data_IF_043235015742
#
_entry.id   IF_043235015742
#
_cell.length_a   1.000
_cell.length_b   1.000
_cell.length_c   1.000
_cell.angle_alpha   90.00
_cell.angle_beta   90.00
_cell.angle_gamma   90.00
#
_symmetry.space_group_name_H-M   'P 1'
#
loop_
_entity.id
_entity.type
_entity.pdbx_description
1 polymer ?
#
# COMPACT_ATOMS: atom_id res chain seq x y z
N UNK A 1 -10.54 -21.67 32.26
CA UNK A 1 -9.34 -22.58 31.17
C UNK A 1 -10.11 -21.45 29.67
N UNK A 2 -11.09 -21.82 29.64
CA UNK A 2 -11.94 -21.26 28.40
C UNK A 2 -11.97 -19.75 28.44
N UNK A 3 -12.39 -19.22 29.56
CA UNK A 3 -12.12 -17.62 30.00
C UNK A 3 -10.67 -17.18 29.55
N UNK A 4 -9.96 -17.77 30.25
CA UNK A 4 -8.12 -17.59 29.71
C UNK A 4 -7.71 -17.31 28.00
N UNK A 5 -7.84 -18.79 27.29
CA UNK A 5 -8.26 -18.70 26.09
C UNK A 5 -8.67 -17.80 25.29
N UNK A 6 -10.24 -17.36 26.00
CA UNK A 6 -11.30 -16.24 24.89
C UNK A 6 -10.43 -14.63 25.66
N UNK A 7 -9.54 -14.47 26.52
CA UNK A 7 -9.17 -13.58 26.86
C UNK A 7 -7.95 -13.30 25.62
N UNK A 8 -6.65 -14.12 25.70
CA UNK A 8 -5.63 -14.72 25.07
C UNK A 8 -6.04 -14.06 23.45
N UNK A 9 -7.22 -14.55 22.86
CA UNK A 9 -7.59 -14.52 21.44
C UNK A 9 -8.53 -13.01 21.21
N UNK A 10 -9.24 -12.74 21.97
CA UNK A 10 -9.57 -11.36 22.05
C UNK A 10 -8.62 -10.17 22.25
N UNK A 11 -7.26 -10.54 23.07
CA UNK A 11 -6.13 -9.37 23.09
C UNK A 11 -5.90 -9.69 21.42
N UNK A 12 -5.30 -10.30 20.90
CA UNK A 12 -4.69 -10.63 19.46
C UNK A 12 -5.75 -9.98 18.45
N UNK A 13 -6.75 -10.70 18.73
CA UNK A 13 -8.07 -9.65 17.73
C UNK A 13 -8.63 -8.57 17.69
N UNK A 14 -8.38 -7.62 18.37
CA UNK A 14 -8.57 -6.15 18.57
C UNK A 14 -7.21 -6.01 18.03
N UNK A 15 -5.64 -6.37 18.74
CA UNK A 15 -4.62 -5.83 18.15
C UNK A 15 -4.62 -5.75 16.73
N UNK A 16 -4.99 -6.95 15.72
CA UNK A 16 -4.85 -6.80 14.47
C UNK A 16 -6.47 -6.22 13.90
N UNK A 17 -7.30 -5.91 14.68
CA UNK A 17 -8.92 -5.04 14.01
C UNK A 17 -8.00 -3.99 14.11
N UNK A 18 -7.94 -3.64 15.16
CA UNK A 18 -7.03 -1.89 15.22
C UNK A 18 -6.35 -1.60 14.33
N UNK A 19 -5.34 -2.64 13.81
CA UNK A 19 -3.89 -2.55 13.00
C UNK A 19 -4.92 -2.65 11.66
N UNK A 20 -5.87 -3.23 11.41
CA UNK A 20 -6.62 -3.28 9.85
C UNK A 20 -7.46 -2.27 10.21
N UNK A 21 -8.04 -1.47 11.06
CA UNK A 21 -8.79 0.01 10.72
C UNK A 21 -7.55 1.15 10.17
N UNK A 22 -6.70 1.26 11.00
CA UNK A 22 -5.59 2.25 10.70
C UNK A 22 -5.12 2.24 9.05
N UNK A 23 -5.20 0.92 8.63
CA UNK A 23 -4.91 0.50 7.21
C UNK A 23 -6.16 0.99 6.36
N UNK A 24 -7.28 0.31 6.50
CA UNK A 24 -8.41 1.20 6.24
C UNK A 24 -8.73 2.76 5.89
N UNK A 25 -8.45 3.03 7.52
CA UNK A 25 -8.36 4.46 7.13
C UNK A 25 -7.47 5.70 6.81
N UNK A 26 -6.27 4.70 6.84
CA UNK A 26 -5.00 5.62 5.94
C UNK A 26 -5.30 5.76 3.91
N UNK A 27 -6.52 4.46 4.11
CA UNK A 27 -6.77 4.50 2.61
C UNK A 27 -8.16 4.75 2.20
N UNK A 28 -8.99 5.29 3.28
CA UNK A 28 -10.48 5.99 3.21
C UNK A 28 -10.03 7.19 3.36
N UNK A 29 -9.15 7.89 3.72
CA UNK A 29 -8.90 9.19 4.29
C UNK A 29 -7.84 10.15 3.10
N UNK A 30 -7.57 9.25 2.28
CA UNK A 30 -6.66 9.85 1.22
C UNK A 30 -8.44 10.29 0.56
N UNK A 31 -9.51 9.87 0.39
CA UNK A 31 -11.03 9.84 0.22
C UNK A 31 -11.85 10.94 0.95
N UNK A 32 -11.82 10.94 2.05
CA UNK A 32 -12.54 12.07 2.94
C UNK A 32 -12.17 12.48 4.38
N UNK A 33 -12.32 13.20 4.71
CA UNK A 33 -11.35 13.85 5.59
C UNK A 33 -11.82 14.42 7.01
N UNK A 34 -12.18 12.76 7.43
CA UNK A 34 -11.79 12.87 9.00
C UNK A 34 -10.92 11.44 9.16
N UNK A 35 -9.79 12.05 9.98
CA UNK A 35 -8.99 10.99 10.47
C UNK A 35 -9.15 11.09 11.80
N UNK A 36 -9.60 9.85 11.91
CA UNK A 36 -9.46 8.87 13.26
C UNK A 36 -8.51 8.31 13.74
N UNK A 37 -7.14 7.87 13.14
CA UNK A 37 -6.01 7.77 13.35
C UNK A 37 -5.55 7.66 14.72
N UNK A 38 -5.38 8.43 15.43
CA UNK A 38 -4.81 8.87 16.31
C UNK A 38 -5.86 8.00 18.00
N UNK A 39 -6.79 7.95 17.16
CA UNK A 39 -7.62 6.79 18.44
C UNK A 39 -7.53 5.32 18.59
N UNK A 40 -6.74 4.53 17.14
CA UNK A 40 -6.42 3.87 16.88
C UNK A 40 -5.02 2.71 17.76
N UNK A 41 -4.08 3.93 17.43
CA UNK A 41 -2.59 3.96 17.68
C UNK A 41 -2.34 3.91 19.37
N UNK A 42 -3.19 4.36 19.80
CA UNK A 42 -3.60 4.43 21.33
C UNK A 42 -4.39 3.17 22.29
N UNK A 43 -5.12 2.70 21.00
CA UNK A 43 -5.47 1.93 21.64
C UNK A 43 -5.23 0.69 20.96
N UNK A 44 -4.04 0.32 20.00
CA UNK A 44 -3.09 -0.78 19.87
C UNK A 44 -2.16 -0.56 21.06
N UNK A 45 -1.12 0.39 21.37
CA UNK A 45 -0.73 0.60 22.33
C UNK A 45 -0.92 -0.39 24.20
N UNK A 46 -2.34 0.52 24.14
CA UNK A 46 -3.18 0.09 25.63
C UNK A 46 -3.34 -1.47 25.59
N UNK A 47 -4.15 -1.93 24.21
CA UNK A 47 -4.53 -3.64 24.41
C UNK A 47 -2.81 -4.22 24.44
N UNK A 48 -1.59 -4.05 23.58
CA UNK A 48 -0.56 -4.26 23.44
C UNK A 48 0.01 -4.72 24.79
N UNK A 49 -0.01 -3.72 25.45
CA UNK A 49 0.26 -3.44 27.53
C UNK A 49 -0.40 -4.38 27.78
N UNK A 50 -1.58 -4.77 27.90
CA UNK A 50 -3.08 -5.77 28.51
C UNK A 50 -2.19 -6.82 28.01
N UNK A 51 -2.00 -7.56 27.03
CA UNK A 51 -1.18 -8.55 26.53
C UNK A 51 0.05 -8.84 27.17
N UNK A 52 1.36 -7.72 27.26
CA UNK A 52 2.08 -7.86 27.97
C UNK A 52 2.25 -8.57 29.39
N UNK A 53 0.95 -7.91 30.26
CA UNK A 53 0.59 -8.19 31.74
C UNK A 53 -0.01 -9.41 31.89
N UNK A 54 -1.19 -9.73 30.54
CA UNK A 54 -1.80 -11.21 31.20
C UNK A 54 -0.25 -12.19 30.80
N UNK A 55 0.41 -11.95 29.47
CA UNK A 55 1.88 -12.91 29.64
C UNK A 55 2.26 -12.87 30.41
N UNK A 56 3.12 -11.98 31.52
CA UNK A 56 3.40 -12.11 32.66
C UNK A 56 2.60 -12.78 33.61
N UNK A 57 1.29 -13.03 33.83
CA UNK A 57 0.81 -13.51 34.94
C UNK A 57 0.57 -15.25 34.25
N UNK A 58 0.35 -15.60 33.21
CA UNK A 58 0.40 -16.79 32.73
C UNK A 58 1.95 -17.70 31.88
N UNK A 59 2.60 -16.87 32.11
CA UNK A 59 3.79 -16.88 30.80
C UNK A 59 4.13 -17.93 30.00
N UNK A 60 2.69 -18.24 29.30
CA UNK A 60 2.24 -18.99 28.02
C UNK A 60 3.44 -18.43 26.67
N UNK A 61 3.86 -19.95 26.10
CA UNK A 61 5.01 -18.98 24.97
C UNK A 61 4.47 -18.61 23.50
N UNK A 62 3.14 -19.76 23.46
CA UNK A 62 2.53 -19.17 21.83
C UNK A 62 1.82 -17.54 22.10
N UNK A 63 1.51 -17.61 23.05
CA UNK A 63 0.55 -16.41 23.45
C UNK A 63 1.97 -14.88 23.35
N UNK A 64 2.69 -15.00 24.10
CA UNK A 64 4.34 -14.06 23.74
C UNK A 64 4.96 -14.50 22.70
N UNK A 65 4.44 -15.68 21.49
CA UNK A 65 5.15 -15.30 20.25
C UNK A 65 4.12 -14.38 19.55
N UNK A 66 2.79 -14.40 19.58
CA UNK A 66 1.89 -13.96 18.70
C UNK A 66 2.29 -12.46 19.02
N UNK A 67 2.05 -12.29 20.47
CA UNK A 67 2.27 -10.53 20.58
C UNK A 67 3.77 -10.06 19.98
N UNK A 68 4.83 -10.86 20.05
CA UNK A 68 5.95 -10.59 19.26
C UNK A 68 5.99 -9.78 18.26
N UNK A 69 5.06 -11.51 17.25
CA UNK A 69 4.61 -11.28 15.90
C UNK A 69 4.22 -9.89 15.12
N UNK A 70 2.94 -9.65 16.49
CA UNK A 70 2.25 -8.38 16.37
C UNK A 70 3.53 -7.45 16.11
N UNK A 71 3.86 -7.06 17.15
CA UNK A 71 5.21 -6.20 17.38
C UNK A 71 5.96 -5.62 16.10
N UNK A 72 6.20 -6.38 15.25
CA UNK A 72 7.12 -6.72 14.23
C UNK A 72 6.50 -6.12 13.00
N UNK A 73 5.11 -6.68 12.76
CA UNK A 73 4.36 -6.19 12.34
C UNK A 73 3.66 -5.10 11.99
N UNK A 74 3.11 -4.06 13.38
CA UNK A 74 3.19 -3.31 14.00
C UNK A 74 4.46 -1.88 13.44
N UNK A 75 5.71 -2.59 13.50
CA UNK A 75 6.93 -1.56 13.50
C UNK A 75 7.01 -1.51 11.97
N UNK A 76 7.12 -2.48 10.96
CA UNK A 76 7.27 -2.93 9.67
C UNK A 76 6.02 -1.63 9.09
N UNK A 77 5.06 -1.45 9.63
CA UNK A 77 3.71 -0.44 9.68
C UNK A 77 3.86 0.95 9.69
N UNK A 78 4.54 0.82 10.58
CA UNK A 78 5.13 2.33 11.60
C UNK A 78 6.07 3.23 10.74
N UNK A 79 7.54 2.23 10.03
CA UNK A 79 8.07 2.14 8.82
C UNK A 79 7.87 2.69 7.98
N UNK A 80 6.93 1.77 7.10
CA UNK A 80 6.25 2.32 6.00
C UNK A 80 5.40 3.80 6.09
N UNK A 81 4.63 3.70 7.26
CA UNK A 81 3.76 5.02 7.32
C UNK A 81 4.67 6.13 7.21
N UNK A 82 5.75 6.60 7.74
CA UNK A 82 6.79 6.80 8.13
C UNK A 82 7.85 7.69 7.01
N UNK A 83 7.51 6.78 5.81
CA UNK A 83 8.30 6.68 4.47
C UNK A 83 7.41 7.64 3.58
N UNK A 84 6.19 7.45 4.10
CA UNK A 84 4.72 7.92 3.36
C UNK A 84 4.32 9.31 3.52
N UNK A 85 5.26 9.82 4.24
CA UNK A 85 5.26 11.23 5.45
C UNK A 85 3.99 11.55 6.15
N UNK A 86 3.36 10.72 7.11
CA UNK A 86 2.41 10.67 7.37
C UNK A 86 2.49 10.81 9.24
N UNK A 87 1.87 11.11 9.92
CA UNK A 87 1.78 11.67 11.32
C UNK A 87 2.59 10.25 12.07
N UNK A 88 3.74 10.77 12.82
CA UNK A 88 3.96 9.45 14.03
C UNK A 88 3.50 8.81 14.81
N UNK A 89 3.19 7.74 14.12
CA UNK A 89 2.43 6.91 15.03
C UNK A 89 3.21 6.06 16.60
N UNK A 90 2.60 6.26 17.77
CA UNK A 90 2.76 6.14 18.97
C UNK A 90 3.35 4.62 18.80
N UNK A 91 5.00 4.16 19.32
CA UNK A 91 5.83 2.90 19.57
C UNK A 91 5.24 2.22 20.49
N UNK A 92 5.42 0.90 20.23
CA UNK A 92 5.08 -0.67 21.13
C UNK A 92 5.86 -0.07 22.57
N UNK A 93 5.42 -0.65 23.74
CA UNK A 93 6.19 -0.66 24.74
C UNK A 93 6.87 -1.94 24.95
N UNK A 94 8.09 -1.73 25.21
CA UNK A 94 9.14 -2.71 25.27
C UNK A 94 8.37 -4.58 25.90
N UNK A 95 8.89 -5.38 25.47
CA UNK A 95 8.62 -7.11 25.76
C UNK A 95 9.96 -7.56 25.77
N UNK A 96 9.96 -7.67 26.74
CA UNK A 96 11.26 -8.65 27.42
C UNK A 96 11.34 -10.14 26.52
N UNK A 97 12.34 -10.77 26.21
CA UNK A 97 12.68 -11.70 25.40
C UNK A 97 12.52 -12.78 25.97
N UNK A 98 11.90 -13.71 25.86
CA UNK A 98 12.51 -15.51 27.09
C UNK A 98 14.03 -16.16 26.43
N UNK A 99 14.11 -16.21 27.55
CA UNK A 99 15.45 -17.26 27.50
C UNK A 99 14.97 -18.42 26.89
N UNK A 100 15.55 -18.90 26.38
CA UNK A 100 15.01 -20.43 25.27
C UNK A 100 15.32 -21.78 26.09
N UNK A 101 14.90 -22.42 26.48
CA UNK A 101 15.15 -23.94 27.42
C UNK A 101 16.75 -24.41 27.65
N UNK A 102 16.84 -25.19 28.93
CA UNK A 102 17.89 -25.62 29.50
C UNK A 102 18.73 -26.27 28.38
N UNK A 103 19.70 -26.42 29.08
CA UNK A 103 20.91 -26.40 27.63
C UNK A 103 21.45 -28.07 27.52
N UNK A 104 20.98 -29.06 28.53
CA UNK A 104 20.47 -30.70 28.09
C UNK A 104 19.42 -30.68 27.63
N UNK A 105 18.34 -29.78 26.95
CA UNK A 105 17.53 -30.55 26.03
C UNK A 105 17.91 -30.30 24.62
N UNK A 106 18.81 -29.53 24.25
CA UNK A 106 19.21 -29.03 23.01
C UNK A 106 20.61 -29.90 22.43
N UNK A 107 21.42 -30.58 23.34
CA UNK A 107 22.42 -31.76 22.68
C UNK A 107 21.22 -32.89 22.38
N UNK A 108 19.80 -33.45 22.93
CA UNK A 108 19.44 -34.26 22.09
C UNK A 108 18.54 -33.90 21.13
N UNK A 109 18.09 -32.80 20.88
CA UNK A 109 17.43 -32.09 19.61
C UNK A 109 18.11 -31.67 18.56
N UNK A 110 19.33 -31.81 19.08
CA UNK A 110 20.96 -31.30 17.75
C UNK A 110 20.65 -33.23 16.93
N UNK A 111 20.82 -34.45 17.78
CA UNK A 111 21.06 -35.35 17.09
C UNK A 111 19.92 -36.07 16.34
N UNK A 112 18.74 -35.63 17.24
CA UNK A 112 17.76 -35.64 16.15
C UNK A 112 17.65 -34.73 14.94
N UNK A 113 17.92 -33.67 14.61
CA UNK A 113 18.16 -32.45 13.64
C UNK A 113 19.44 -33.22 12.36
N UNK A 114 20.24 -34.05 12.94
CA UNK A 114 20.88 -34.65 12.35
C UNK A 114 20.99 -35.36 11.17
N UNK A 115 19.58 -36.50 11.93
CA UNK A 115 18.71 -37.79 11.74
C UNK A 115 17.88 -36.91 10.06
N UNK A 116 16.98 -35.72 10.52
CA UNK A 116 15.96 -34.86 9.58
C UNK A 116 17.18 -34.60 8.64
N UNK A 117 18.27 -34.45 8.36
CA UNK A 117 18.50 -34.03 6.79
C UNK A 117 18.75 -34.64 5.90
N UNK A 118 18.77 -36.04 6.18
CA UNK A 118 18.59 -37.09 4.66
C UNK A 118 17.39 -37.38 3.72
N UNK A 119 15.71 -36.54 4.82
CA UNK A 119 14.88 -36.47 4.14
C UNK A 119 14.72 -35.24 2.90
N UNK A 120 14.35 -35.80 1.72
CA UNK A 120 14.05 -35.47 0.67
C UNK A 120 13.24 -34.36 0.58
N UNK A 121 13.08 -33.16 0.45
CA UNK A 121 12.04 -32.25 -0.11
C UNK A 121 12.11 -31.69 -1.12
N UNK A 122 10.84 -31.46 -1.55
CA UNK A 122 9.97 -31.40 -3.18
C UNK A 122 11.13 -30.54 -3.54
N UNK A 123 11.68 -30.55 -4.63
CA UNK A 123 12.56 -29.55 -5.54
C UNK A 123 11.70 -28.80 -6.46
N UNK A 124 10.66 -29.08 -6.91
CA UNK A 124 9.93 -28.86 -7.94
C UNK A 124 8.30 -28.02 -7.20
N UNK A 125 7.44 -27.06 -7.41
CA UNK A 125 6.27 -27.13 -7.11
C UNK A 125 5.31 -28.29 -7.69
N UNK A 126 4.32 -29.03 -6.79
CA UNK A 126 3.54 -30.34 -7.42
C UNK A 126 2.18 -29.53 -8.21
N UNK A 127 1.70 -28.30 -7.77
CA UNK A 127 0.72 -27.60 -8.57
C UNK A 127 1.33 -27.56 -9.88
N UNK A 128 0.08 -27.98 -10.78
CA UNK A 128 0.65 -27.86 -12.21
C UNK A 128 -0.35 -25.98 -12.25
N UNK A 129 0.75 -25.60 -12.82
CA UNK A 129 0.32 -24.17 -12.98
C UNK A 129 -0.37 -24.15 -14.31
N UNK A 130 -1.56 -23.62 -14.51
CA UNK A 130 -2.28 -23.48 -15.67
C UNK A 130 -1.78 -22.21 -16.33
N UNK A 131 -1.29 -23.01 -17.47
CA UNK A 131 -0.78 -21.69 -18.67
C UNK A 131 0.61 -22.29 -18.06
N UNK A 132 1.50 -22.92 -17.02
CA UNK A 132 3.14 -22.62 -17.56
C UNK A 132 4.00 -23.02 -18.81
N UNK A 133 4.90 -21.90 -19.13
CA UNK A 133 5.64 -22.24 -19.87
C UNK A 133 6.84 -22.92 -19.15
N UNK A 134 7.51 -23.85 -20.70
CA UNK A 134 8.80 -24.69 -20.19
C UNK A 134 9.91 -23.74 -19.32
N UNK A 135 9.93 -22.62 -19.64
CA UNK A 135 10.94 -21.87 -19.60
C UNK A 135 11.07 -21.09 -17.83
N UNK A 136 9.45 -20.69 -17.79
CA UNK A 136 10.10 -20.31 -16.13
C UNK A 136 9.33 -21.28 -15.43
N UNK A 137 8.86 -22.66 -15.82
CA UNK A 137 8.82 -23.95 -15.13
C UNK A 137 10.63 -24.26 -14.65
N UNK A 138 11.51 -24.00 -15.66
CA UNK A 138 12.96 -24.59 -15.62
C UNK A 138 13.30 -23.45 -14.40
N UNK A 139 13.17 -22.39 -14.55
CA UNK A 139 13.59 -21.39 -13.23
C UNK A 139 12.87 -21.44 -11.71
N UNK A 140 11.80 -21.23 -11.87
CA UNK A 140 11.45 -22.44 -10.79
C UNK A 140 11.90 -23.72 -9.96
N UNK A 141 11.76 -24.23 -11.15
CA UNK A 141 12.66 -25.64 -10.59
C UNK A 141 14.32 -25.73 -9.90
N UNK A 142 14.97 -24.75 -11.17
CA UNK A 142 16.40 -24.50 -10.24
C UNK A 142 16.27 -23.63 -8.79
N UNK A 143 15.67 -22.74 -9.29
CA UNK A 143 15.27 -22.08 -7.86
C UNK A 143 14.89 -22.82 -6.64
N UNK A 144 14.19 -23.58 -6.70
CA UNK A 144 13.27 -24.95 -5.47
C UNK A 144 14.35 -25.83 -5.32
N UNK A 145 15.23 -26.18 -5.88
CA UNK A 145 15.84 -26.96 -6.12
C UNK A 145 17.55 -26.56 -5.39
N UNK A 146 17.60 -25.58 -5.53
CA UNK A 146 18.76 -25.06 -4.95
C UNK A 146 18.73 -24.74 -3.01
N UNK A 147 17.48 -24.20 -3.15
CA UNK A 147 16.32 -23.95 -1.47
C UNK A 147 16.61 -25.47 -0.93
N UNK A 148 15.86 -26.41 -1.91
CA UNK A 148 16.11 -27.43 -1.13
C UNK A 148 17.91 -28.58 -0.69
N UNK A 149 18.56 -28.16 -1.72
CA UNK A 149 19.91 -28.79 -2.00
C UNK A 149 20.78 -28.16 -0.86
N UNK A 150 20.30 -27.20 -0.16
CA UNK A 150 21.39 -26.56 0.38
C UNK A 150 21.44 -26.51 1.82
N UNK A 151 22.66 -27.42 2.36
CA UNK A 151 22.31 -28.01 3.66
C UNK A 151 21.79 -27.37 4.71
N UNK A 152 21.34 -28.39 5.38
CA UNK A 152 20.10 -27.74 6.76
C UNK A 152 21.18 -28.16 8.31
N UNK A 153 21.42 -26.88 8.55
CA UNK A 153 22.06 -26.77 9.73
C UNK A 153 21.61 -27.14 11.25
N UNK A 154 21.88 -28.05 11.75
CA UNK A 154 21.69 -28.88 12.92
C UNK A 154 21.46 -28.16 13.73
N UNK A 155 22.25 -27.12 14.06
CA UNK A 155 22.09 -25.81 15.58
C UNK A 155 21.20 -24.73 15.09
N UNK A 156 21.01 -25.13 14.15
CA UNK A 156 19.85 -23.76 13.09
C UNK A 156 18.84 -24.65 13.90
N UNK A 157 18.41 -26.11 13.32
CA UNK A 157 17.09 -26.78 13.25
C UNK A 157 16.71 -27.09 15.05
N UNK A 158 17.99 -26.81 15.54
CA UNK A 158 17.28 -27.71 16.92
C UNK A 158 17.37 -26.49 18.15
N UNK A 159 17.22 -25.51 17.86
CA UNK A 159 16.91 -24.00 18.23
C UNK A 159 15.60 -23.61 17.69
N UNK A 160 15.54 -23.45 16.48
CA UNK A 160 14.41 -23.20 15.21
C UNK A 160 13.05 -24.02 15.78
N UNK A 161 13.45 -25.59 15.65
CA UNK A 161 12.41 -26.54 14.91
C UNK A 161 11.93 -27.25 16.01
N UNK A 162 12.22 -26.96 17.21
CA UNK A 162 12.31 -28.00 18.66
C UNK A 162 11.21 -28.49 18.47
N UNK A 163 9.96 -27.42 18.58
CA UNK A 163 8.13 -27.43 18.77
C UNK A 163 8.08 -28.46 17.89
N UNK A 164 8.21 -28.08 16.63
CA UNK A 164 8.15 -29.00 15.25
C UNK A 164 8.24 -30.34 15.45
N UNK A 165 9.15 -30.88 15.81
CA UNK A 165 10.01 -31.81 16.32
C UNK A 165 9.08 -32.83 17.15
N UNK A 166 9.06 -31.99 18.04
CA UNK A 166 7.97 -33.18 19.34
C UNK A 166 6.61 -33.03 18.81
N UNK A 167 6.30 -32.23 18.37
CA UNK A 167 4.39 -31.69 18.29
C UNK A 167 3.88 -33.19 17.12
N UNK A 168 4.70 -34.13 16.67
CA UNK A 168 3.95 -34.93 16.07
C UNK A 168 4.21 -36.20 16.06
N UNK A 169 3.49 -37.01 17.17
CA UNK A 169 3.46 -38.28 17.66
C UNK A 169 3.32 -39.07 16.37
N UNK A 170 2.95 -38.76 14.77
CA UNK A 170 2.82 -39.78 13.77
C UNK A 170 3.83 -39.65 12.88
N UNK A 171 5.50 -38.92 13.36
CA UNK A 171 6.24 -38.99 12.38
C UNK A 171 6.25 -38.44 11.46
N UNK A 172 5.64 -37.31 10.99
CA UNK A 172 5.79 -36.86 9.69
C UNK A 172 7.10 -36.01 9.59
N UNK A 173 8.40 -36.82 9.26
CA UNK A 173 9.54 -36.69 8.96
C UNK A 173 9.98 -35.56 7.96
N UNK A 174 8.84 -35.36 6.91
CA UNK A 174 8.71 -34.25 5.66
C UNK A 174 8.85 -32.72 6.60
N UNK A 175 8.28 -32.75 7.33
CA UNK A 175 7.44 -31.26 8.69
C UNK A 175 8.94 -30.72 9.07
N UNK A 176 9.24 -32.09 10.15
CA UNK A 176 10.53 -31.66 10.40
C UNK A 176 11.37 -31.36 9.81
N UNK A 177 12.24 -32.01 8.51
CA UNK A 177 12.76 -31.92 7.43
C UNK A 177 12.71 -30.51 6.77
N UNK A 178 11.20 -30.01 6.53
CA UNK A 178 10.91 -28.91 6.10
C UNK A 178 11.18 -27.60 7.06
N UNK A 179 11.09 -27.79 8.24
CA UNK A 179 11.21 -27.01 9.06
C UNK A 179 12.50 -26.69 9.53
N UNK A 180 14.02 -27.54 9.40
CA UNK A 180 14.88 -27.04 9.41
C UNK A 180 15.54 -26.63 8.24
N UNK A 181 15.17 -27.37 7.20
CA UNK A 181 15.38 -26.73 5.75
C UNK A 181 15.05 -24.83 5.97
N UNK A 182 14.02 -24.68 6.10
CA UNK A 182 13.35 -23.41 6.29
C UNK A 182 14.11 -22.11 7.16
N UNK A 183 14.28 -22.96 8.70
CA UNK A 183 15.15 -22.45 9.72
C UNK A 183 16.25 -21.66 9.05
N UNK A 184 16.86 -22.87 8.38
CA UNK A 184 18.42 -22.91 7.80
C UNK A 184 18.74 -21.10 6.17
N UNK A 185 17.25 -21.66 5.39
CA UNK A 185 17.55 -21.05 4.08
C UNK A 185 17.32 -19.58 4.95
N UNK A 186 16.63 -19.75 5.70
CA UNK A 186 16.36 -17.83 6.49
C UNK A 186 17.67 -17.34 6.66
N UNK A 187 17.95 -18.12 7.64
CA UNK A 187 19.17 -17.46 8.47
C UNK A 187 20.86 -17.55 7.48
N UNK A 188 20.95 -17.82 6.49
CA UNK A 188 21.72 -17.82 5.50
C UNK A 188 21.42 -17.92 4.03
N UNK A 189 20.35 -17.03 3.53
CA UNK A 189 19.80 -16.75 2.62
C UNK A 189 20.72 -15.98 1.90
N UNK A 190 21.76 -15.11 1.80
CA UNK A 190 22.54 -14.59 1.43
C UNK A 190 23.67 -15.46 0.97
N UNK A 191 24.06 -16.68 1.32
CA UNK A 191 25.30 -17.82 0.95
C UNK A 191 24.32 -18.61 -0.36
N UNK A 192 23.01 -19.11 -0.37
CA UNK A 192 22.60 -19.53 -1.23
C UNK A 192 22.37 -18.69 -2.83
N UNK A 193 23.06 -19.73 -3.84
CA UNK A 193 23.49 -18.90 -5.02
C UNK A 193 22.26 -18.95 -5.93
N UNK A 194 21.99 -18.42 -6.72
CA UNK A 194 20.90 -19.04 -8.31
C UNK A 194 19.67 -19.00 -7.18
N UNK A 195 19.08 -18.41 -6.30
CA UNK A 195 17.85 -17.65 -5.84
C UNK A 195 17.11 -16.86 -6.20
N UNK A 196 17.97 -15.99 -6.72
CA UNK A 196 17.72 -14.60 -6.50
C UNK A 196 18.86 -13.72 -6.99
N UNK A 197 18.42 -12.49 -7.45
CA UNK A 197 19.82 -11.14 -7.86
C UNK A 197 20.30 -10.66 -6.38
N UNK A 198 19.27 -10.33 -5.87
CA UNK A 198 19.09 -9.16 -4.95
C UNK A 198 18.77 -10.14 -3.82
N UNK A 199 19.03 -9.31 -2.10
CA UNK A 199 18.28 -10.11 -1.13
C UNK A 199 16.84 -9.67 -1.32
N UNK A 200 15.94 -8.82 -1.87
CA UNK A 200 14.61 -9.00 -1.85
C UNK A 200 14.23 -10.06 -2.63
N UNK A 201 14.54 -10.34 -3.92
CA UNK A 201 14.26 -11.42 -5.14
C UNK A 201 14.29 -12.42 -4.17
N UNK A 202 15.74 -13.01 -2.85
CA UNK A 202 15.90 -14.23 -2.37
C UNK A 202 15.00 -14.17 -2.00
N UNK A 203 14.19 -13.30 -0.61
CA UNK A 203 12.94 -13.44 0.21
C UNK A 203 11.68 -13.72 -0.51
N UNK A 204 11.35 -13.04 -1.70
CA UNK A 204 10.62 -13.40 -1.97
C UNK A 204 10.19 -14.72 -2.78
N UNK A 205 11.50 -15.69 -3.22
CA UNK A 205 11.62 -16.99 -3.63
C UNK A 205 11.52 -17.80 -3.03
N UNK A 206 11.90 -17.71 -1.56
CA UNK A 206 11.90 -18.26 -0.35
C UNK A 206 10.48 -18.26 0.16
N UNK A 207 9.57 -17.06 -0.30
CA UNK A 207 8.42 -17.50 0.84
C UNK A 207 7.81 -18.02 -0.83
N UNK A 208 7.40 -17.71 -1.47
CA UNK A 208 6.41 -18.66 -2.56
C UNK A 208 7.25 -20.78 -2.62
N UNK A 209 8.80 -20.38 -2.57
CA UNK A 209 9.07 -21.79 -2.22
C UNK A 209 8.39 -22.66 -0.48
N UNK A 210 8.03 -21.46 0.03
CA UNK A 210 7.80 -21.78 1.61
C UNK A 210 6.18 -22.67 1.17
N UNK A 211 5.61 -21.45 0.37
CA UNK A 211 4.20 -21.83 0.38
C UNK A 211 3.90 -22.93 -0.42
N UNK A 212 4.97 -23.45 -1.63
CA UNK A 212 4.22 -24.41 -2.36
C UNK A 212 4.67 -25.72 -1.26
N UNK A 213 5.87 -25.86 -0.60
CA UNK A 213 6.31 -26.85 0.36
C UNK A 213 5.35 -27.31 0.92
N UNK A 214 4.27 -26.23 1.57
CA UNK A 214 3.28 -26.83 2.87
C UNK A 214 2.48 -27.16 1.82
N UNK A 215 1.76 -26.49 0.84
CA UNK A 215 0.81 -27.13 0.10
C UNK A 215 1.22 -28.85 -0.21
N UNK A 216 1.97 -28.89 -0.77
CA UNK A 216 2.47 -30.35 -0.79
C UNK A 216 2.49 -31.00 -0.06
N UNK A 217 3.05 -31.00 1.37
CA UNK A 217 3.28 -31.74 2.46
C UNK A 217 1.63 -31.81 2.80
N UNK A 218 1.03 -31.11 3.26
CA UNK A 218 -0.93 -30.91 3.38
C UNK A 218 -1.54 -31.49 2.33
N UNK A 219 -1.20 -31.40 0.56
CA UNK A 219 -2.05 -31.87 0.35
C UNK A 219 -2.01 -33.40 0.16
N UNK A 220 -0.50 -34.21 0.17
CA UNK A 220 -0.21 -35.48 0.27
C UNK A 220 -0.90 -36.40 1.33
N UNK A 221 -1.64 -35.52 2.43
CA UNK A 221 -1.97 -36.11 3.58
C UNK A 221 -2.99 -35.73 4.40
N UNK A 222 -4.21 -36.18 3.61
CA UNK A 222 -5.93 -35.45 3.55
C UNK A 222 -6.03 -35.74 5.16
N UNK A 223 -5.33 -36.25 6.58
CA UNK A 223 -5.58 -36.62 7.85
C UNK A 223 -5.14 -35.63 8.73
N UNK A 224 -4.33 -34.49 8.23
CA UNK A 224 -3.42 -33.24 9.57
C UNK A 224 -4.87 -32.53 10.16
N UNK A 225 -5.30 -33.37 11.10
CA UNK A 225 -6.16 -32.43 12.60
C UNK A 225 -5.34 -31.78 12.39
N UNK A 226 -3.98 -31.20 12.66
CA UNK A 226 -3.48 -29.98 13.27
C UNK A 226 -3.22 -29.35 12.31
N UNK A 227 -3.06 -28.79 10.77
CA UNK A 227 -2.29 -28.24 9.67
C UNK A 227 -2.77 -26.89 11.19
N UNK A 228 -3.45 -26.44 11.17
CA UNK A 228 -3.61 -25.13 11.58
C UNK A 228 -2.42 -25.04 13.13
N UNK A 229 -2.50 -25.92 14.03
CA UNK A 229 -1.18 -25.90 14.75
C UNK A 229 -0.17 -25.90 14.26
N UNK A 230 0.65 -26.60 13.25
CA UNK A 230 1.85 -26.99 12.53
C UNK A 230 2.07 -25.71 11.59
N UNK A 231 1.20 -24.50 10.98
CA UNK A 231 1.49 -23.54 10.29
C UNK A 231 1.39 -22.18 11.00
N UNK A 232 0.86 -22.23 12.06
CA UNK A 232 1.34 -22.05 13.70
C UNK A 232 3.07 -21.95 13.72
N UNK A 233 3.01 -22.75 13.76
CA UNK A 233 4.56 -23.05 14.28
C UNK A 233 5.67 -22.73 13.68
N UNK A 234 5.14 -23.22 12.16
CA UNK A 234 6.13 -22.34 10.57
C UNK A 234 6.48 -21.06 10.97
N UNK A 235 4.83 -20.64 11.26
CA UNK A 235 5.16 -19.02 11.24
C UNK A 235 5.88 -18.20 12.19
N UNK A 236 6.19 -19.10 13.70
CA UNK A 236 7.01 -18.79 14.07
C UNK A 236 8.65 -19.19 14.11
N UNK A 237 8.83 -20.27 13.52
CA UNK A 237 10.25 -20.49 13.29
C UNK A 237 10.53 -19.14 12.21
N UNK A 238 10.15 -18.39 11.15
CA UNK A 238 10.26 -17.93 10.13
C UNK A 238 10.17 -16.25 11.24
N UNK A 239 9.30 -16.31 11.73
CA UNK A 239 9.21 -14.86 12.90
C UNK A 239 10.55 -14.78 13.98
N UNK A 240 11.18 -16.01 14.75
CA UNK A 240 12.01 -16.01 15.13
C UNK A 240 13.58 -16.46 15.30
N UNK A 241 13.73 -16.70 13.63
CA UNK A 241 14.80 -16.52 12.92
C UNK A 241 15.22 -15.01 12.13
N UNK A 242 14.02 -14.18 11.98
CA UNK A 242 14.37 -13.33 11.35
C UNK A 242 14.48 -11.98 12.33
N UNK A 243 13.71 -12.44 13.93
CA UNK A 243 14.29 -11.35 15.11
C UNK A 243 15.98 -11.48 15.23
N UNK A 244 16.90 -12.28 15.39
CA UNK A 244 17.87 -12.29 15.38
C UNK A 244 18.72 -11.79 14.02
N UNK A 245 18.52 -11.47 13.10
CA UNK A 245 19.10 -10.70 11.81
C UNK A 245 19.32 -9.49 11.67
N UNK A 246 19.71 -9.04 11.22
CA UNK A 246 19.94 -7.65 10.60
C UNK A 246 18.95 -7.41 10.17
N UNK A 247 18.46 -5.82 9.73
CA UNK A 247 17.39 -5.11 8.68
C UNK A 247 17.51 -5.47 7.58
N UNK A 248 18.69 -5.73 7.41
CA UNK A 248 18.97 -5.98 5.83
C UNK A 248 18.52 -6.93 5.14
N UNK A 249 18.66 -7.91 6.06
CA UNK A 249 18.95 -9.20 5.88
C UNK A 249 17.54 -10.21 6.31
N UNK A 250 16.15 -9.11 7.05
CA UNK A 250 15.27 -10.45 6.84
C UNK A 250 14.38 -10.42 5.96
N UNK A 251 13.92 -11.76 6.04
CA UNK A 251 12.83 -12.03 5.13
C UNK A 251 11.38 -12.55 5.82
N UNK A 252 10.55 -10.78 6.21
CA UNK A 252 9.44 -11.76 7.21
C UNK A 252 8.65 -11.58 5.80
N UNK A 253 7.94 -13.12 6.37
CA UNK A 253 6.63 -13.26 5.73
C UNK A 253 5.40 -13.97 6.82
N UNK A 254 4.52 -14.16 6.49
CA UNK A 254 3.44 -14.86 6.92
C UNK A 254 2.84 -16.40 5.88
N UNK A 255 2.78 -17.09 6.58
CA UNK A 255 1.84 -18.38 6.07
C UNK A 255 0.63 -18.50 6.06
N UNK A 256 -0.31 -18.57 5.22
CA UNK A 256 -1.64 -18.71 5.17
C UNK A 256 -2.23 -19.41 4.65
N UNK A 257 -2.67 -20.60 5.07
CA UNK A 257 -3.11 -22.31 3.60
C UNK A 257 -4.50 -21.66 3.40
N UNK A 258 -5.23 -20.45 3.95
CA UNK A 258 -6.73 -20.38 3.79
C UNK A 258 -6.25 -19.07 2.21
N UNK A 259 -5.72 -18.53 2.87
CA UNK A 259 -5.25 -17.16 1.48
C UNK A 259 -4.83 -18.02 -0.13
N UNK A 260 -5.75 -17.93 -0.95
CA UNK A 260 -5.91 -18.77 -1.69
C UNK A 260 -4.88 -18.10 -3.12
N UNK A 261 -4.76 -16.45 -2.94
CA UNK A 261 -4.38 -15.78 -4.33
C UNK A 261 -2.84 -15.95 -4.25
N UNK A 262 -1.73 -16.55 -3.67
CA UNK A 262 -0.58 -16.56 -3.09
C UNK A 262 -0.07 -17.15 -4.78
N UNK A 263 -0.56 -17.74 -5.55
CA UNK A 263 -0.56 -18.40 -6.50
C UNK A 263 -0.51 -17.53 -7.82
N UNK A 264 -1.40 -16.54 -7.55
CA UNK A 264 -1.61 -15.56 -8.65
C UNK A 264 -0.37 -14.69 -8.06
N UNK A 265 -0.24 -14.43 -6.86
CA UNK A 265 1.48 -13.25 -6.79
C UNK A 265 2.44 -14.13 -7.08
N UNK A 266 2.66 -15.55 -6.38
CA UNK A 266 3.99 -16.52 -7.58
C UNK A 266 3.93 -16.16 -8.55
N UNK A 267 2.83 -16.75 -9.56
CA UNK A 267 2.75 -16.29 -11.03
C UNK A 267 3.25 -14.77 -11.57
N UNK A 268 2.50 -13.73 -11.00
CA UNK A 268 3.26 -12.82 -11.51
C UNK A 268 5.03 -12.56 -10.98
N UNK A 269 5.31 -13.13 -9.52
CA UNK A 269 6.51 -12.86 -9.41
C UNK A 269 7.47 -13.15 -9.92
N UNK A 270 7.26 -14.55 -10.63
CA UNK A 270 8.05 -15.22 -11.52
C UNK A 270 7.98 -14.66 -13.28
N UNK A 271 6.67 -14.26 -13.72
CA UNK A 271 6.61 -13.59 -14.51
C UNK A 271 7.34 -12.06 -14.39
N UNK A 272 7.76 -11.42 -13.79
CA UNK A 272 8.76 -10.51 -13.79
C UNK A 272 9.96 -10.75 -13.82
N UNK A 273 10.15 -11.45 -13.11
CA UNK A 273 11.71 -12.76 -12.72
C UNK A 273 12.06 -13.34 -14.05
N UNK A 274 10.84 -13.50 -15.27
CA UNK A 274 11.86 -14.20 -16.53
C UNK A 274 11.58 -13.23 -17.42
N UNK A 275 10.81 -12.02 -17.21
CA UNK A 275 10.49 -11.00 -18.35
C UNK A 275 11.51 -10.83 -19.29
N UNK A 276 13.17 -10.43 -19.05
CA UNK A 276 13.67 -10.21 -20.08
C UNK A 276 14.12 -11.77 -20.89
N UNK A 277 14.03 -12.96 -20.00
CA UNK A 277 14.64 -14.55 -20.59
C UNK A 277 13.14 -14.07 -22.02
N UNK A 278 11.94 -13.61 -21.66
CA UNK A 278 11.02 -14.11 -22.42
C UNK A 278 10.83 -13.03 -23.62
N UNK A 279 11.74 -11.42 -23.30
CA UNK A 279 11.79 -10.78 -24.47
C UNK A 279 12.61 -11.38 -25.20
N UNK A 280 13.83 -12.25 -25.43
CA UNK A 280 15.04 -13.05 -25.64
C UNK A 280 14.21 -14.27 -26.62
N UNK A 281 13.45 -14.61 -26.40
CA UNK A 281 13.19 -16.05 -27.06
C UNK A 281 13.07 -15.66 -28.65
N UNK A 282 14.02 -16.75 -29.11
CA UNK A 282 13.76 -16.92 -30.65
C UNK A 282 12.63 -17.29 -31.50
N UNK A 283 12.56 -16.36 -32.03
CA UNK A 283 11.25 -16.71 -33.03
C UNK A 283 10.40 -17.93 -33.71
N UNK A 284 9.83 -18.32 -32.91
CA UNK A 284 8.83 -19.80 -32.90
C UNK A 284 7.84 -19.73 -33.86
N UNK A 285 7.77 -20.16 -35.33
CA UNK A 285 6.96 -19.69 -35.62
C UNK A 285 5.04 -19.83 -35.03
N UNK A 286 4.17 -18.97 -36.09
CA UNK A 286 2.95 -19.03 -35.83
C UNK A 286 2.60 -18.74 -34.35
N UNK A 287 2.31 -17.81 -33.24
CA UNK A 287 1.81 -17.64 -32.09
C UNK A 287 1.80 -18.82 -31.77
N UNK A 288 2.56 -19.34 -31.08
CA UNK A 288 3.11 -20.38 -30.13
C UNK A 288 1.89 -20.29 -28.57
N UNK A 289 0.85 -20.83 -29.08
CA UNK A 289 -0.89 -20.78 -28.33
C UNK A 289 -0.67 -20.76 -26.40
N UNK A 290 0.49 -21.64 -26.54
CA UNK A 290 1.26 -21.95 -25.21
C UNK A 290 1.39 -20.11 -24.90
N UNK A 291 2.31 -19.43 -24.94
CA UNK A 291 2.97 -18.01 -24.60
C UNK A 291 1.88 -17.37 -24.82
N UNK A 292 0.92 -17.00 -25.62
CA UNK A 292 -0.48 -16.49 -26.31
C UNK A 292 -1.16 -16.51 -24.70
N UNK A 293 -1.79 -17.95 -24.23
CA UNK A 293 -2.29 -18.19 -23.59
C UNK A 293 -1.80 -17.65 -21.50
N UNK A 294 -0.40 -17.86 -21.58
CA UNK A 294 0.55 -17.41 -20.41
C UNK A 294 0.21 -15.86 -20.46
N UNK A 295 0.55 -15.09 -21.83
CA UNK A 295 0.58 -14.02 -21.62
C UNK A 295 -0.73 -13.14 -21.22
N UNK A 296 -2.10 -13.91 -21.86
CA UNK A 296 -3.34 -14.15 -21.36
C UNK A 296 -3.61 -13.50 -20.47
N UNK A 297 -3.15 -14.63 -19.55
CA UNK A 297 -3.84 -14.52 -18.08
C UNK A 297 -2.96 -13.47 -17.41
N UNK A 298 -1.37 -13.69 -17.46
CA UNK A 298 -1.13 -12.56 -16.68
C UNK A 298 -1.26 -10.98 -17.27
N UNK A 299 -1.69 -11.05 -18.25
CA UNK A 299 -2.14 -9.45 -18.38
C UNK A 299 -3.43 -9.26 -17.14
N UNK A 300 -4.26 -10.02 -17.37
CA UNK A 300 -5.47 -10.44 -16.39
C UNK A 300 -5.19 -10.18 -15.47
N UNK A 301 -4.42 -10.73 -14.94
CA UNK A 301 -3.71 -10.31 -13.29
C UNK A 301 -2.89 -9.22 -13.03
N UNK A 302 -2.17 -8.39 -14.09
CA UNK A 302 -1.43 -7.32 -14.10
C UNK A 302 -2.64 -6.22 -14.04
N UNK A 303 -3.45 -6.17 -15.11
CA UNK A 303 -4.52 -5.33 -14.94
C UNK A 303 -5.28 -5.48 -13.67
N UNK A 304 -5.31 -6.40 -12.42
CA UNK A 304 -6.10 -6.49 -11.52
C UNK A 304 -5.22 -5.76 -10.29
N UNK A 305 -3.81 -5.86 -10.42
CA UNK A 305 -3.45 -5.99 -9.35
C UNK A 305 -2.44 -4.66 -9.74
N UNK A 306 -2.08 -3.65 -10.64
CA UNK A 306 -1.96 -2.98 -11.04
C UNK A 306 -2.25 -1.46 -10.14
N UNK A 307 -3.97 -1.81 -10.14
CA UNK A 307 -5.28 -0.78 -9.67
C UNK A 307 -4.82 -0.96 -7.46
N UNK A 308 -4.33 -2.03 -7.66
CA UNK A 308 -4.14 -2.24 -6.08
C UNK A 308 -2.92 -1.91 -5.56
N UNK A 309 -1.77 -1.89 -5.89
CA UNK A 309 -0.54 -2.43 -5.92
C UNK A 309 0.59 -1.38 -5.85
N UNK A 310 -0.19 -0.51 -7.12
CA UNK A 310 0.56 0.91 -7.99
C UNK A 310 0.11 2.45 -7.34
N UNK A 311 0.58 3.27 -6.84
CA UNK A 311 0.35 4.63 -7.16
C UNK A 311 1.26 5.47 -7.89
N UNK A 312 0.95 5.73 -8.71
CA UNK A 312 1.91 7.32 -9.18
C UNK A 312 1.67 8.43 -8.71
N UNK A 313 2.50 9.30 -8.36
CA UNK A 313 2.75 10.36 -7.55
C UNK A 313 3.77 11.27 -8.62
N UNK A 314 2.59 12.66 -9.04
CA UNK A 314 3.45 13.47 -9.96
C UNK A 314 3.99 14.79 -9.66
N UNK A 315 4.14 14.98 -7.89
CA UNK A 315 4.29 15.79 -7.41
C UNK A 315 5.33 15.44 -6.06
N UNK A 316 6.16 16.18 -5.48
CA UNK A 316 6.85 17.36 -6.59
C UNK A 316 7.71 16.73 -7.52
N UNK A 317 7.46 15.42 -7.82
CA UNK A 317 8.31 14.89 -9.24
C UNK A 317 7.70 13.73 -9.05
N UNK A 318 7.80 13.14 -10.68
CA UNK A 318 6.70 11.48 -10.98
C UNK A 318 8.00 10.77 -10.27
N UNK A 319 6.87 9.60 -9.64
CA UNK A 319 7.70 8.72 -8.84
C UNK A 319 6.43 7.66 -8.97
N UNK A 320 6.47 6.24 -9.14
CA UNK A 320 5.84 4.82 -8.59
C UNK A 320 5.99 4.30 -7.40
N UNK A 321 5.01 4.36 -6.46
CA UNK A 321 4.89 3.99 -5.08
C UNK A 321 4.64 2.49 -5.22
N UNK A 322 5.11 1.66 -4.83
CA UNK A 322 4.91 0.08 -5.09
C UNK A 322 4.57 -0.27 -3.65
N UNK A 323 3.11 -0.46 -3.28
CA UNK A 323 2.69 -1.45 -2.33
C UNK A 323 3.25 -2.74 -2.14
N UNK A 324 3.21 -3.37 -3.42
CA UNK A 324 3.37 -4.72 -3.37
C UNK A 324 5.10 -5.60 -4.15
N UNK A 325 5.57 -4.94 -3.32
CA UNK A 325 7.49 -5.18 -3.47
C UNK A 325 7.79 -6.41 -3.79
N UNK A 326 6.94 -7.30 -2.71
CA UNK A 326 7.40 -8.96 -3.07
C UNK A 326 7.02 -10.03 -4.17
N UNK A 327 6.05 -8.85 -5.38
CA UNK A 327 5.72 -10.28 -6.01
C UNK A 327 5.26 -8.93 -7.34
N UNK A 328 4.82 -7.69 -7.22
CA UNK A 328 4.52 -7.13 -8.86
C UNK A 328 5.34 -5.81 -8.43
N UNK A 329 5.84 -5.36 -9.98
CA UNK A 329 6.25 -4.33 -10.57
C UNK A 329 5.70 -3.09 -11.16
N UNK A 330 5.70 -2.20 -10.87
CA UNK A 330 4.55 -0.83 -11.09
C UNK A 330 5.25 -0.21 -12.60
N UNK A 331 6.62 -0.72 -13.16
CA UNK A 331 6.92 -0.27 -14.26
C UNK A 331 6.58 -0.74 -15.40
N UNK A 332 5.57 0.53 -16.23
CA UNK A 332 5.00 0.31 -17.63
C UNK A 332 5.41 -0.39 -18.34
N UNK A 333 6.71 -1.26 -18.60
CA UNK A 333 8.18 -1.84 -19.35
C UNK A 333 6.98 -3.14 -19.23
N UNK A 334 7.20 -3.97 -18.02
CA UNK A 334 6.38 -4.58 -17.56
C UNK A 334 5.38 -5.27 -18.06
N UNK A 335 4.55 -4.40 -18.33
CA UNK A 335 3.10 -4.44 -18.92
C UNK A 335 3.42 -5.90 -20.07
N UNK A 336 2.32 -6.51 -20.12
CA UNK A 336 2.56 -8.02 -21.19
C UNK A 336 2.19 -7.75 -22.40
N UNK A 337 1.63 -6.71 -23.27
CA UNK A 337 1.12 -6.37 -24.27
C UNK A 337 2.27 -6.16 -25.13
N UNK A 338 3.88 -5.73 -24.54
CA UNK A 338 5.08 -5.57 -25.70
C UNK A 338 4.99 -6.94 -25.96
N UNK A 339 5.61 -8.00 -24.74
CA UNK A 339 5.65 -9.10 -25.15
C UNK A 339 4.54 -10.17 -26.09
N UNK A 340 3.07 -10.22 -25.68
CA UNK A 340 1.89 -10.04 -26.70
C UNK A 340 2.09 -10.27 -28.40
N UNK A 341 2.65 -9.02 -28.74
CA UNK A 341 3.09 -8.29 -29.79
C UNK A 341 4.17 -9.06 -30.21
N UNK A 342 4.96 -9.63 -29.73
CA UNK A 342 6.58 -10.28 -30.12
C UNK A 342 5.74 -11.72 -30.24
N UNK A 343 5.32 -12.28 -29.32
CA UNK A 343 4.97 -13.63 -29.92
C UNK A 343 3.22 -13.72 -30.90
N UNK A 344 2.89 -12.40 -31.36
CA UNK A 344 2.11 -12.42 -32.68
C UNK A 344 0.64 -13.00 -31.90
N UNK A 345 0.26 -12.86 -30.64
CA UNK A 345 -1.40 -13.41 -30.20
C UNK A 345 -1.78 -12.47 -30.66
N UNK A 346 -3.29 -13.13 -31.04
CA UNK A 346 -4.21 -12.68 -31.35
C UNK A 346 -4.89 -11.60 -30.37
N UNK A 347 -5.24 -10.49 -31.05
CA UNK A 347 -5.77 -9.40 -30.18
C UNK A 347 -6.64 -9.38 -29.85
N UNK A 348 -6.65 -9.20 -28.77
CA UNK A 348 -7.46 -9.37 -27.74
C UNK A 348 -8.11 -7.73 -27.31
N UNK A 349 -9.49 -7.64 -27.32
CA UNK A 349 -10.24 -6.55 -27.82
C UNK A 349 -9.91 -5.83 -26.29
N UNK A 350 -8.74 -4.97 -26.12
CA UNK A 350 -8.22 -4.44 -25.16
C UNK A 350 -8.73 -2.78 -24.52
N UNK A 351 -10.27 -3.13 -24.25
CA UNK A 351 -11.29 -2.02 -24.08
C UNK A 351 -10.53 -0.80 -23.40
N UNK A 352 -9.62 -0.71 -22.34
CA UNK A 352 -8.41 0.08 -21.43
C UNK A 352 -7.09 -0.02 -22.34
N UNK A 353 -6.77 1.35 -22.29
CA UNK A 353 -5.61 1.55 -23.08
C UNK A 353 -4.58 1.39 -21.50
N UNK A 354 -3.21 0.84 -21.64
CA UNK A 354 -1.99 0.70 -21.10
C UNK A 354 -1.96 2.87 -20.31
N UNK A 355 -1.75 2.62 -21.20
CA UNK A 355 -2.04 4.66 -20.71
C UNK A 355 -2.93 5.05 -19.81
N UNK A 356 -4.37 4.64 -20.07
CA UNK A 356 -5.55 4.91 -19.53
C UNK A 356 -5.61 3.99 -17.82
N UNK A 357 -4.87 3.32 -17.95
CA UNK A 357 -4.90 2.13 -16.49
C UNK A 357 -3.59 2.95 -15.55
N UNK A 358 -2.61 3.38 -16.36
CA UNK A 358 -1.44 3.70 -15.51
C UNK A 358 -2.01 5.67 -15.36
N UNK A 359 -2.55 6.40 -16.02
CA UNK A 359 -3.08 7.61 -15.19
C UNK A 359 -4.08 7.30 -14.61
N UNK A 360 -5.08 6.64 -14.18
CA UNK A 360 -6.48 5.94 -13.09
C UNK A 360 -5.45 5.65 -11.79
N UNK A 361 -4.75 5.01 -11.70
CA UNK A 361 -3.80 5.36 -10.71
C UNK A 361 -2.79 6.61 -10.22
N UNK A 362 -3.28 7.83 -10.68
CA UNK A 362 -2.40 8.72 -10.23
C UNK A 362 -2.92 9.17 -9.15
N UNK A 363 -2.85 9.32 -8.07
CA UNK A 363 -3.09 10.43 -7.07
C UNK A 363 -3.06 11.91 -7.08
N UNK A 364 -4.49 12.19 -6.83
CA UNK A 364 -4.97 13.73 -7.21
C UNK A 364 -4.48 14.84 -6.36
N UNK A 365 -3.83 15.59 -7.09
CA UNK A 365 -3.32 16.88 -6.89
C UNK A 365 -4.08 17.41 -6.00
N UNK A 366 -5.15 17.72 -6.12
CA UNK A 366 -6.18 18.50 -4.96
C UNK A 366 -6.24 17.40 -3.66
N UNK A 367 -6.07 16.10 -3.35
CA UNK A 367 -5.92 15.29 -2.33
C UNK A 367 -4.73 15.20 -1.66
N UNK A 368 -3.50 15.79 -2.77
CA UNK A 368 -2.24 15.83 -1.94
C UNK A 368 -1.82 17.11 -1.29
N UNK A 369 -2.57 18.32 -1.64
CA UNK A 369 -2.49 19.75 -1.84
C UNK A 369 -3.77 19.53 -0.23
N UNK A 370 -4.51 19.07 -0.10
CA UNK A 370 -5.72 19.41 0.96
C UNK A 370 -5.09 18.52 2.09
N UNK A 371 -4.77 17.44 2.05
CA UNK A 371 -3.63 16.70 3.09
C UNK A 371 -2.24 16.90 3.20
N UNK A 372 -1.85 17.81 3.11
CA UNK A 372 -0.76 18.55 3.29
C UNK A 372 -0.93 20.25 4.17
N UNK A 373 -2.25 20.77 3.37
CA UNK A 373 -2.92 21.74 4.19
C UNK A 373 -3.55 21.37 5.72
N UNK A 374 -3.85 20.48 5.53
CA UNK A 374 -4.56 19.94 6.62
C UNK A 374 -3.64 19.44 7.46
N UNK A 375 -2.98 19.11 7.74
CA UNK A 375 -1.80 18.70 8.51
C UNK A 375 -1.08 20.10 8.96
N UNK A 376 -0.99 20.98 8.32
CA UNK A 376 -0.80 22.26 9.33
C UNK A 376 -1.26 23.51 9.82
N UNK A 377 -2.68 22.93 9.34
CA UNK A 377 -3.95 23.41 10.05
C UNK A 377 -3.81 22.64 11.64
N UNK A 378 -3.65 20.99 11.32
CA UNK A 378 -4.02 20.18 12.97
C UNK A 378 -2.70 20.94 13.70
N UNK A 379 -1.47 20.98 13.22
CA UNK A 379 -0.40 21.56 13.91
C UNK A 379 -0.53 22.98 14.64
N UNK A 380 -0.99 23.66 14.05
CA UNK A 380 -1.57 24.81 14.56
C UNK A 380 -3.19 24.49 15.50
N UNK A 381 -3.71 24.15 15.47
CA UNK A 381 -4.46 23.48 16.55
C UNK A 381 -4.11 23.02 17.43
N UNK A 382 -3.21 22.07 17.72
CA UNK A 382 -2.65 21.46 18.64
C UNK A 382 -1.13 22.54 19.19
N UNK A 383 -1.04 23.46 18.87
CA UNK A 383 0.07 24.73 19.29
C UNK A 383 -1.49 25.55 19.88
N UNK A 384 -2.22 25.83 19.88
CA UNK A 384 -3.61 26.57 20.30
C UNK A 384 -4.60 25.69 21.60
N UNK A 385 -3.89 24.60 21.73
CA UNK A 385 -4.83 23.86 22.98
C UNK A 385 -3.93 24.02 24.55
N UNK A 386 -2.55 24.72 24.26
CA UNK A 386 -2.06 25.11 25.24
C UNK A 386 -2.57 26.00 25.45
N UNK A 387 -3.07 26.93 27.23
CA UNK A 387 -3.46 27.92 27.39
C UNK A 387 -2.20 29.47 27.63
N UNK A 388 -1.39 28.55 27.54
CA UNK A 388 -0.19 29.67 27.19
C UNK A 388 0.05 30.51 25.51
N UNK A 389 0.13 29.39 25.36
CA UNK A 389 0.31 29.61 23.86
C UNK A 389 -1.05 30.65 23.18
N UNK A 390 -1.88 29.95 23.64
CA UNK A 390 -3.52 30.94 23.35
C UNK A 390 -3.40 32.44 23.71
N UNK A 391 -3.07 32.70 25.31
CA UNK A 391 -2.71 33.80 25.78
C UNK A 391 -1.99 34.46 25.05
N UNK A 392 -0.41 33.92 24.99
CA UNK A 392 0.70 34.43 23.81
C UNK A 392 -0.33 35.11 22.70
N UNK A 393 -0.74 34.35 22.25
CA UNK A 393 -1.45 34.88 20.81
C UNK A 393 -2.52 36.08 20.55
N UNK A 394 -3.16 35.75 21.88
CA UNK A 394 -4.04 36.93 22.22
C UNK A 394 -3.75 38.44 22.79
N UNK A 395 -2.31 38.27 23.57
CA UNK A 395 -1.87 39.52 23.57
C UNK A 395 -0.99 40.25 22.51
N UNK A 396 -0.11 38.87 21.36
CA UNK A 396 0.72 39.58 20.76
C UNK A 396 -0.70 40.05 19.56
N UNK A 397 -1.47 39.66 19.13
CA UNK A 397 -2.84 40.30 18.02
C UNK A 397 -2.82 41.18 18.83
N UNK A 398 -3.23 41.50 20.10
CA UNK A 398 -3.63 43.07 20.84
C UNK A 398 -2.38 44.07 20.39
N UNK A 399 -1.65 44.21 20.68
CA UNK A 399 -0.38 44.46 20.99
C UNK A 399 0.13 44.60 19.22
N UNK A 400 -0.19 44.03 17.91
CA UNK A 400 -0.51 44.30 16.62
C UNK A 400 -1.56 45.30 16.33
N UNK A 401 -2.41 44.80 16.64
CA UNK A 401 -3.43 45.67 16.55
C UNK A 401 -3.46 47.14 17.05
N UNK A 402 -3.34 47.64 18.43
CA UNK A 402 -2.73 48.87 18.49
C UNK A 402 -1.50 49.29 17.98
N UNK A 403 -0.29 48.53 17.55
CA UNK A 403 0.63 49.18 16.80
C UNK A 403 -0.06 49.57 15.07
N UNK A 404 -0.76 49.01 14.87
CA UNK A 404 -1.49 49.56 13.65
C UNK A 404 -1.92 50.71 13.88
N UNK A 405 -2.95 50.89 14.70
CA UNK A 405 -3.75 52.10 15.25
C UNK A 405 -3.15 53.00 15.72
N UNK A 406 -1.60 52.73 15.88
CA UNK A 406 -0.73 53.68 16.19
C UNK A 406 0.02 54.37 15.42
N UNK A 407 0.49 53.92 14.36
CA UNK A 407 1.00 53.84 12.92
C UNK A 407 -0.17 54.95 12.27
N UNK A 408 -1.73 54.65 12.28
CA UNK A 408 -2.84 55.08 12.22
C UNK A 408 -2.88 56.52 12.36
N UNK A 409 -2.79 56.53 13.80
CA UNK A 409 -3.31 57.60 14.44
C UNK A 409 -1.89 58.76 14.54
N UNK A 410 -0.73 58.33 14.44
CA UNK A 410 0.36 59.48 14.28
C UNK A 410 0.77 59.62 12.61
N UNK A 411 0.37 59.05 11.62
CA UNK A 411 0.58 59.84 10.55
C UNK A 411 -0.69 59.70 9.60
N UNK A 412 -1.95 59.75 9.96
CA UNK A 412 -3.16 60.57 9.58
C UNK A 412 -3.41 61.20 10.21
N UNK A 413 -3.55 62.61 9.80
CA UNK A 413 -3.34 64.00 10.36
C UNK A 413 -4.81 64.06 9.86
N UNK A 414 -5.30 63.87 11.37
CA UNK A 414 -6.68 64.26 11.99
C UNK A 414 -6.36 65.71 12.51
N UNK A 415 -6.22 66.70 11.37
CA UNK A 415 -6.14 68.42 12.43
C UNK A 415 -7.73 68.84 12.13
N UNK A 416 -7.89 68.98 13.93
CA UNK A 416 -9.19 69.87 13.99
C UNK A 416 -9.19 71.10 13.64
N UNK A 417 -10.49 71.65 13.01
CA UNK A 417 -10.89 73.20 13.52
C UNK A 417 -12.71 73.12 13.12
N UNK A 418 -13.05 73.32 14.17
CA UNK A 418 -14.94 73.61 14.48
C UNK A 418 -15.55 74.95 13.92
N UNK A 419 -16.32 75.02 12.73
CA UNK A 419 -17.56 76.42 13.13
C UNK A 419 -18.20 75.87 12.17
N UNK A 420 -19.66 74.86 13.23
CA UNK A 420 -21.21 75.50 13.56
C UNK A 420 -21.83 75.91 12.43
N UNK A 421 -22.85 74.53 12.99
CA UNK A 421 -24.45 74.77 12.71
C UNK A 421 -25.47 74.50 11.21
N UNK A 422 -26.16 73.79 11.44
CA UNK A 422 -27.37 73.65 11.48
C UNK A 422 -28.04 73.75 9.67
N UNK A 423 -28.99 73.17 9.32
CA UNK A 423 -29.84 72.30 9.58
C UNK A 423 -30.54 70.89 8.61
N UNK A 424 -31.17 70.26 8.85
CA UNK A 424 -31.75 69.07 8.08
C UNK A 424 -32.29 69.98 7.05
N UNK A 425 -33.12 69.33 5.99
CA UNK A 425 -34.31 68.95 5.21
C UNK A 425 -33.77 68.65 4.01
N UNK A 426 -34.75 67.41 3.63
CA UNK A 426 -35.01 66.98 2.04
C UNK A 426 -35.39 67.62 1.27
N UNK A 427 -35.60 68.09 0.02
CA UNK A 427 -36.08 68.01 -1.32
C UNK A 427 -35.41 68.44 -2.72
N UNK A 428 -35.37 67.86 -3.52
CA UNK A 428 -35.54 68.50 -5.00
C UNK A 428 -35.19 69.87 -5.51
N UNK A 429 -34.44 69.31 -6.58
CA UNK A 429 -34.76 70.10 -7.99
C UNK A 429 -34.74 71.32 -8.57
N UNK A 430 -33.50 70.93 -9.28
CA UNK A 430 -33.51 71.89 -10.55
C UNK A 430 -31.97 72.53 -11.11
N UNK A 431 -31.20 72.24 -12.24
CA UNK A 431 -30.84 72.99 -12.52
C UNK A 431 -29.01 74.16 -12.61
N UNK A 432 -28.22 73.31 -13.21
CA UNK A 432 -28.00 74.17 -14.17
C UNK A 432 -25.95 73.72 -14.63
N UNK A 433 -26.06 73.75 -15.93
CA UNK A 433 -25.00 73.53 -16.55
C UNK A 433 -25.15 72.47 -18.07
N UNK A 434 -25.70 73.74 -19.13
CA UNK A 434 -25.24 72.87 -20.59
C UNK A 434 -23.55 71.91 -20.65
N UNK A 435 -24.38 70.93 -21.17
CA UNK A 435 -23.65 70.06 -22.72
C UNK A 435 -24.48 68.80 -22.59
N UNK A 436 -25.39 68.51 -23.65
CA UNK A 436 -25.56 67.50 -24.13
C UNK A 436 -24.66 67.03 -25.51
N UNK A 437 -24.24 65.68 -25.60
CA UNK A 437 -24.34 64.59 -26.20
C UNK A 437 -25.49 65.02 -27.83
N UNK A 438 -24.87 64.72 -28.54
CA UNK A 438 -25.42 64.23 -29.96
C UNK A 438 -25.65 62.59 -30.27
N UNK A 439 -27.25 62.18 -30.29
CA UNK A 439 -27.72 61.15 -31.01
C UNK A 439 -29.12 61.67 -31.08
N UNK A 440 -29.56 61.66 -32.61
CA UNK A 440 -30.83 61.39 -33.01
C UNK A 440 -30.64 60.89 -34.31
N UNK A 441 -31.98 59.92 -35.23
CA UNK A 441 -33.15 59.22 -34.51
C UNK A 441 -33.58 58.44 -35.72
N UNK A 442 -34.04 57.38 -35.69
CA UNK A 442 -34.87 56.65 -36.52
C UNK A 442 -36.12 57.87 -37.11
N UNK A 443 -37.12 57.10 -38.36
CA UNK A 443 -38.57 57.04 -38.25
C UNK A 443 -38.43 56.95 -40.31
N UNK A 444 -39.64 55.67 -40.08
CA UNK A 444 -40.35 55.30 -40.86
C UNK A 444 -41.15 56.36 -41.50
N UNK A 445 -42.05 56.22 -42.67
CA UNK A 445 -43.15 56.00 -44.02
C UNK A 445 -44.36 56.88 -43.11
N UNK A 446 -44.94 57.90 -43.22
CA UNK A 446 -45.85 58.08 -44.64
C UNK A 446 -46.91 59.34 -45.11
N UNK A 447 -46.64 59.41 -46.22
CA UNK A 447 -48.39 60.26 -47.11
C UNK A 447 -48.87 61.38 -46.51
N UNK A 448 -49.08 62.77 -47.15
CA UNK A 448 -50.19 63.24 -47.74
C UNK A 448 -50.33 63.59 -49.22
N UNK A 449 -51.29 63.66 -49.35
CA UNK A 449 -51.86 63.83 -50.56
C UNK A 449 -52.00 65.60 -51.25
N UNK A 450 -51.43 65.90 -52.58
CA UNK A 450 -52.58 67.29 -53.29
C UNK A 450 -52.30 66.82 -54.90
N UNK A 451 -53.04 67.44 -55.34
CA UNK A 451 -53.94 66.73 -56.57
C UNK A 451 -53.39 67.70 -57.56
N UNK A 452 -54.14 67.80 -58.84
CA UNK A 452 -53.41 67.43 -60.26
C UNK A 452 -53.49 68.17 -61.31
N UNK A 453 -53.03 67.74 -62.40
CA UNK A 453 -53.81 68.03 -63.83
C UNK A 453 -52.65 67.40 -65.10
N UNK A 454 -53.00 66.15 -65.46
CA UNK A 454 -53.25 66.63 -67.07
C UNK A 454 -51.54 66.09 -67.84
N UNK A 455 -51.17 65.35 -68.37
CA UNK A 455 -51.46 64.11 -69.76
C UNK A 455 -50.71 62.87 -69.59
N UNK A 456 -51.20 62.53 -71.05
CA UNK A 456 -51.34 61.00 -71.28
C UNK A 456 -50.19 60.45 -72.01
N UNK A 457 -50.29 58.82 -71.93
CA UNK A 457 -49.78 58.46 -72.97
C UNK A 457 -48.41 58.16 -73.14
N UNK A 458 -47.76 57.04 -73.24
CA UNK A 458 -47.90 55.45 -74.03
C UNK A 458 -46.94 54.83 -73.26
N UNK A 459 -47.85 53.15 -73.51
CA UNK A 459 -46.78 51.62 -72.98
C UNK A 459 -46.19 51.71 -74.40
N UNK A 460 -44.73 50.84 -74.29
CA UNK A 460 -44.66 49.80 -74.34
C UNK A 460 -43.20 49.29 -74.32
N UNK A 461 -42.79 48.15 -74.10
CA UNK A 461 -41.86 47.34 -73.27
C UNK A 461 -40.62 47.36 -74.60
N UNK A 462 -39.24 47.14 -73.63
CA UNK A 462 -38.20 45.50 -74.79
C UNK A 462 -37.68 45.05 -73.52
N UNK A 463 -37.95 44.06 -73.51
CA UNK A 463 -36.68 42.83 -73.24
C UNK A 463 -35.72 42.70 -73.65
N UNK A 464 -34.54 42.60 -73.04
CA UNK A 464 -33.15 41.32 -73.62
C UNK A 464 -33.48 40.72 -72.20
#
# INVERSE_FOLDING_TARGET
>A
MEDEEYNKLNILYELYDNLRKIDIQATESSRNQNSSSPEYDEKIVNIYQKGITLYEAIKEKDFYYALKEFSVLYKQYIYMDILSGNKKLKELPYFQAIENSKESDIQNVISLCQNIQDHVIASSPRQKIEHEIPLIKSTISDIYNNFSKHTSDKTVCAKYCNEIIFLDKNNNEKIKAFCAKLATNLKQLDSINNVGNNHNDKCSNLKYWTYDQIFDIFRTENSYTNKSLIINKINQVIFRVNEELDLDKKCIFYVDTGYKDWVKERDLHFYFLNFDSLSDVEHVDDGNKMYCNYLNYIYNLHKENVKKCCARHIIPTEYMENKCQSYFNCDKKYYPIELMNIFKCENIDHKESVKDIFDSITVDLNVIRYSVFMNSFNQIINITNDPFYLFVLAVFGLLGFFFIFFIFYKFAPIGSSNRKRISRRNMDMRETSNYPRQESISYNKKSTNANPQRKRVQIAYQVT
#
